data_IF_317961123143
#
_entry.id   IF_317961123143
#
_cell.length_a   1.000
_cell.length_b   1.000
_cell.length_c   1.000
_cell.angle_alpha   90.00
_cell.angle_beta   90.00
_cell.angle_gamma   90.00
#
_symmetry.space_group_name_H-M   'P 1'
#
loop_
_entity.id
_entity.type
_entity.pdbx_description
1 polymer ?
#
# COMPACT_ATOMS: atom_id res chain seq x y z
N UNK A 1 14.92 -12.18 25.64
CA UNK A 1 15.40 -11.06 25.33
C UNK A 1 16.54 -11.34 23.62
N UNK A 2 15.81 -11.25 23.05
CA UNK A 2 16.07 -11.39 21.58
C UNK A 2 15.52 -10.65 20.70
N UNK A 3 16.84 -9.32 19.99
CA UNK A 3 15.65 -8.53 19.57
C UNK A 3 15.88 -8.65 18.27
N UNK A 4 14.40 -8.92 17.88
CA UNK A 4 14.11 -8.61 16.37
C UNK A 4 14.08 -7.20 15.50
N UNK A 5 15.99 -7.39 15.03
CA UNK A 5 16.21 -5.97 13.76
C UNK A 5 15.01 -5.66 13.07
N UNK A 6 14.18 -4.45 13.93
CA UNK A 6 13.21 -3.83 13.10
C UNK A 6 13.98 -3.22 11.50
N UNK A 7 14.77 -3.70 11.01
CA UNK A 7 14.85 -3.39 9.69
C UNK A 7 14.75 -5.12 8.92
N UNK A 8 13.48 -4.90 8.03
CA UNK A 8 13.87 -5.91 7.07
C UNK A 8 14.69 -5.58 5.58
N UNK A 9 14.93 -6.44 5.41
CA UNK A 9 16.17 -5.72 4.45
C UNK A 9 15.80 -6.14 3.17
N UNK A 10 14.27 -6.27 2.99
CA UNK A 10 13.50 -6.05 1.59
C UNK A 10 12.09 -5.93 2.06
N UNK A 11 11.26 -4.52 1.13
CA UNK A 11 10.00 -4.12 1.98
C UNK A 11 8.84 -5.22 1.47
N UNK A 12 9.54 -6.30 0.87
CA UNK A 12 8.75 -7.37 0.52
C UNK A 12 9.03 -8.19 1.84
N UNK A 13 9.58 -8.27 2.80
CA UNK A 13 9.45 -9.08 3.85
C UNK A 13 9.00 -8.37 5.01
N UNK A 14 8.98 -7.09 5.01
CA UNK A 14 7.88 -6.03 5.82
C UNK A 14 6.65 -6.80 5.74
N UNK A 15 5.91 -6.54 4.64
CA UNK A 15 4.81 -7.07 4.42
C UNK A 15 4.69 -8.59 5.12
N UNK A 16 5.09 -9.64 5.08
CA UNK A 16 4.79 -11.05 5.72
C UNK A 16 4.94 -10.72 7.10
N UNK A 17 5.57 -9.87 7.57
CA UNK A 17 5.40 -9.57 9.02
C UNK A 17 3.85 -9.25 9.49
N UNK A 18 2.93 -8.42 8.39
CA UNK A 18 1.83 -8.26 9.17
C UNK A 18 0.33 -9.25 9.12
N UNK A 19 0.87 -10.41 8.73
CA UNK A 19 0.56 -11.79 8.89
C UNK A 19 -0.57 -11.91 8.43
N UNK A 20 -1.14 -11.39 6.58
CA UNK A 20 -2.36 -11.60 6.36
C UNK A 20 -3.07 -12.92 5.96
N UNK A 21 -3.49 -13.91 6.70
CA UNK A 21 -4.02 -14.89 6.49
C UNK A 21 -4.81 -15.24 5.28
N UNK A 22 -4.53 -14.78 4.51
CA UNK A 22 -5.10 -15.00 2.73
C UNK A 22 -4.14 -16.58 2.01
N UNK A 23 -4.41 -17.05 1.54
CA UNK A 23 -4.15 -17.85 0.99
C UNK A 23 -4.51 -17.89 -0.74
N UNK A 24 -5.25 -17.13 -0.77
CA UNK A 24 -5.32 -16.97 -2.48
C UNK A 24 -4.02 -15.80 -3.04
N UNK A 25 -2.90 -16.31 -4.34
CA UNK A 25 -1.97 -15.55 -4.84
C UNK A 25 -2.32 -14.21 -5.26
N UNK A 26 -3.59 -14.16 -6.67
CA UNK A 26 -4.37 -12.63 -6.51
C UNK A 26 -4.54 -11.70 -5.48
N UNK A 27 -4.69 -12.16 -4.36
CA UNK A 27 -5.06 -10.91 -3.05
C UNK A 27 -4.22 -10.79 -2.78
N UNK A 28 -2.76 -11.70 -2.30
CA UNK A 28 -1.41 -11.70 -1.49
C UNK A 28 -0.71 -10.26 -2.65
N UNK A 29 -1.13 -10.73 -4.19
CA UNK A 29 0.21 -9.78 -5.09
C UNK A 29 -0.40 -8.33 -4.52
N UNK A 30 -2.23 -8.26 -4.70
CA UNK A 30 -2.62 -7.21 -4.79
C UNK A 30 -2.89 -6.27 -3.49
N UNK A 31 -2.47 -7.23 -2.34
CA UNK A 31 -2.13 -6.32 -0.70
C UNK A 31 -0.40 -5.87 -0.72
N UNK A 32 0.47 -6.74 -1.58
CA UNK A 32 1.83 -6.55 -1.59
C UNK A 32 2.14 -5.29 -2.90
N UNK A 33 1.12 -4.65 -3.30
CA UNK A 33 0.91 -3.74 -4.33
C UNK A 33 0.66 -2.50 -3.16
N UNK A 34 -0.69 -2.48 -2.32
CA UNK A 34 -0.90 -1.59 -1.23
C UNK A 34 0.12 -1.04 -0.40
N UNK A 35 1.01 -2.21 -0.37
CA UNK A 35 2.48 -2.18 0.87
C UNK A 35 3.45 -1.32 -0.07
N UNK A 36 3.59 -1.66 -0.94
CA UNK A 36 4.57 -0.40 -1.70
C UNK A 36 4.39 0.43 -2.04
N UNK A 37 2.63 1.02 -2.64
CA UNK A 37 1.85 2.28 -2.57
C UNK A 37 2.56 3.15 -0.74
N UNK A 38 2.23 2.29 0.36
CA UNK A 38 2.34 2.39 1.56
C UNK A 38 3.90 3.18 2.01
N UNK A 39 4.68 2.59 1.54
CA UNK A 39 6.09 2.55 1.66
C UNK A 39 5.80 4.23 0.59
N UNK A 40 5.83 3.82 -0.40
CA UNK A 40 6.13 5.34 -1.02
C UNK A 40 5.55 6.42 -0.72
N UNK A 41 4.38 6.40 -0.36
CA UNK A 41 3.76 7.69 0.46
C UNK A 41 4.34 8.51 1.31
N UNK A 42 4.87 7.23 2.37
CA UNK A 42 5.27 7.85 3.33
C UNK A 42 6.80 8.25 2.87
N UNK A 43 7.13 7.93 2.33
CA UNK A 43 8.89 8.09 2.14
C UNK A 43 8.72 9.49 1.58
N UNK A 44 7.53 9.84 0.67
CA UNK A 44 7.31 11.02 0.23
C UNK A 44 7.01 12.24 1.05
N UNK A 45 5.77 12.00 1.76
CA UNK A 45 5.49 12.71 3.24
C UNK A 45 6.83 13.26 3.76
N UNK A 46 7.50 12.26 4.39
CA UNK A 46 8.87 12.72 5.27
C UNK A 46 9.95 13.52 4.37
N UNK A 47 9.73 13.21 2.83
CA UNK A 47 10.62 14.42 2.20
C UNK A 47 9.98 15.53 1.90
N UNK A 48 8.69 15.90 1.64
CA UNK A 48 7.96 17.05 1.74
C UNK A 48 8.23 17.70 3.10
N UNK A 49 8.17 17.08 4.26
CA UNK A 49 8.56 17.44 5.82
C UNK A 49 9.93 17.68 6.17
N UNK A 50 10.91 17.36 5.47
CA UNK A 50 12.35 17.15 5.52
C UNK A 50 12.60 18.79 4.93
N UNK A 51 12.43 18.74 3.06
CA UNK A 51 12.91 19.45 2.57
C UNK A 51 12.30 21.27 2.06
N UNK A 52 10.01 20.76 2.15
CA UNK A 52 9.59 21.95 2.39
C UNK A 52 9.34 22.17 3.46
N UNK A 53 9.67 21.76 4.52
CA UNK A 53 8.76 22.02 6.13
C UNK A 53 7.35 21.82 6.02
N UNK A 54 6.55 21.21 5.54
CA UNK A 54 5.04 20.97 5.28
C UNK A 54 5.41 19.42 6.52
N UNK A 55 4.43 19.52 6.97
CA UNK A 55 3.95 18.55 8.41
C UNK A 55 3.03 17.73 7.70
N UNK A 56 3.17 16.15 7.82
CA UNK A 56 2.76 14.97 7.25
C UNK A 56 1.23 14.84 8.09
N UNK A 57 0.32 14.99 7.03
CA UNK A 57 -1.25 14.56 7.77
C UNK A 57 -1.37 13.12 6.80
N UNK A 58 -2.01 12.57 8.40
CA UNK A 58 -2.19 11.29 8.14
C UNK A 58 -3.03 11.10 7.14
N UNK A 59 -4.41 11.74 7.22
CA UNK A 59 -5.06 12.14 5.72
C UNK A 59 -4.96 12.03 4.69
N UNK A 60 -3.88 12.83 4.31
CA UNK A 60 -3.57 13.06 3.15
C UNK A 60 -2.74 12.04 2.38
N UNK A 61 -1.61 11.60 3.57
CA UNK A 61 -0.83 10.09 3.48
C UNK A 61 -1.69 8.51 3.12
N UNK A 62 -3.11 8.86 3.51
CA UNK A 62 -4.16 7.60 3.21
C UNK A 62 -4.62 7.58 2.09
N UNK A 63 -5.17 9.13 1.74
CA UNK A 63 -5.67 9.21 0.39
C UNK A 63 -4.80 9.22 -0.84
N UNK A 64 -3.36 9.30 -0.98
CA UNK A 64 -2.55 9.52 -1.18
C UNK A 64 -2.26 7.91 -1.51
N UNK A 65 -2.13 6.98 -0.70
CA UNK A 65 -2.35 5.86 -0.76
C UNK A 65 -3.08 5.01 -1.57
N UNK A 66 -4.83 5.05 -1.36
CA UNK A 66 -5.43 4.80 -1.83
C UNK A 66 -5.61 5.42 -3.40
N UNK A 67 -5.04 6.46 -4.28
CA UNK A 67 -4.83 7.02 -5.15
C UNK A 67 -3.86 6.12 -6.01
N UNK A 68 -3.13 5.85 -5.87
CA UNK A 68 -1.61 5.63 -5.69
C UNK A 68 -1.73 4.20 -6.47
N UNK A 69 -2.44 3.16 -5.20
CA UNK A 69 -3.01 2.06 -5.39
C UNK A 69 -4.12 2.05 -6.25
N UNK A 70 -4.54 1.95 -6.40
CA UNK A 70 -5.85 1.98 -7.27
C UNK A 70 -5.26 2.42 -8.93
N UNK A 71 -4.47 3.88 -9.16
CA UNK A 71 -3.87 3.79 -10.63
C UNK A 71 -2.67 2.60 -10.72
N UNK A 72 -2.12 1.92 -9.87
CA UNK A 72 -1.36 0.66 -10.35
C UNK A 72 -2.46 0.29 -10.45
N UNK A 73 -3.60 -0.31 -9.73
CA UNK A 73 -4.37 -1.83 -10.21
C UNK A 73 -4.89 -1.65 -11.47
N UNK A 74 -5.12 -0.82 -11.84
CA UNK A 74 -5.94 -0.47 -13.15
C UNK A 74 -4.83 -0.49 -14.31
N UNK A 75 -3.37 0.21 -14.06
CA UNK A 75 -2.11 0.30 -15.12
C UNK A 75 -2.42 -1.68 -15.02
N UNK A 76 -2.17 -2.18 -13.93
CA UNK A 76 -1.78 -3.95 -14.30
C UNK A 76 -2.94 -4.72 -14.67
N UNK A 77 -4.35 -4.28 -15.05
CA UNK A 77 -5.40 -5.21 -15.30
C UNK A 77 -6.03 -4.51 -16.23
N UNK A 78 -6.28 -5.16 -17.62
CA UNK A 78 -7.09 -4.24 -18.50
C UNK A 78 -8.37 -4.57 -18.42
N UNK A 79 -9.01 -5.43 -17.79
CA UNK A 79 -10.15 -5.58 -18.22
C UNK A 79 -11.25 -5.71 -17.04
N UNK A 80 -11.15 -5.42 -15.42
CA UNK A 80 -12.03 -5.41 -14.58
C UNK A 80 -11.31 -4.46 -13.57
N UNK A 81 -11.93 -2.96 -14.10
CA UNK A 81 -11.20 -1.99 -13.60
C UNK A 81 -12.62 -1.85 -12.19
N UNK A 82 -11.78 -2.17 -11.04
CA UNK A 82 -12.42 -1.77 -9.72
C UNK A 82 -12.94 0.20 -9.81
N UNK A 83 -14.31 0.57 -9.57
CA UNK A 83 -14.24 2.11 -9.21
C UNK A 83 -13.62 2.11 -8.32
N UNK A 84 -13.51 3.72 -8.55
CA UNK A 84 -12.33 4.15 -7.28
C UNK A 84 -13.66 4.18 -5.78
N UNK A 85 -14.83 4.69 -6.28
CA UNK A 85 -15.71 4.70 -4.53
C UNK A 85 -15.28 3.22 -4.31
N UNK A 86 -15.70 2.31 -5.17
CA UNK A 86 -15.45 0.47 -4.79
C UNK A 86 -13.99 0.17 -4.23
N UNK A 87 -13.17 1.00 -4.88
CA UNK A 87 -11.83 0.87 -3.94
C UNK A 87 -11.54 1.70 -2.07
N UNK A 88 -12.23 2.71 -2.49
CA UNK A 88 -12.38 3.62 -1.06
C UNK A 88 -12.91 2.68 -0.03
N UNK A 89 -14.68 2.13 -0.46
CA UNK A 89 -14.95 1.08 0.24
C UNK A 89 -14.82 -0.52 0.83
N UNK A 90 -14.16 -0.44 -0.10
CA UNK A 90 -13.83 -2.07 -0.11
C UNK A 90 -12.44 -2.70 -1.38
N UNK A 91 -11.56 -2.07 -0.52
CA UNK A 91 -10.08 -2.66 -1.89
C UNK A 91 -9.81 -4.61 -2.09
N UNK A 92 -10.46 -4.95 -0.64
CA UNK A 92 -9.87 -6.30 -0.67
C UNK A 92 -10.91 -6.68 -1.96
N UNK A 93 -12.33 -6.30 -1.76
CA UNK A 93 -12.65 -7.32 -3.03
C UNK A 93 -12.54 -6.96 -4.36
N UNK A 94 -11.79 -5.52 -4.35
CA UNK A 94 -11.17 -5.51 -5.57
C UNK A 94 -10.29 -5.92 -5.93
N UNK A 95 -9.29 -6.70 -5.17
CA UNK A 95 -7.94 -7.50 -5.37
C UNK A 95 -8.85 -9.01 -5.75
N UNK A 96 -9.81 -9.52 -5.83
CA UNK A 96 -10.23 -10.78 -6.00
C UNK A 96 -10.71 -10.29 -7.73
N UNK A 97 -11.28 -10.00 -7.97
CA UNK A 97 -12.24 -9.67 -9.45
C UNK A 97 -10.97 -9.66 -10.59
#
# INVERSE_FOLDING_TARGET
MFGVTANPGSPHTSFESFGFPFNCRKRRQGLHMIWQATCWAVWKARNSMVFEGIPPSVREIVEAIKRTSLRWLTAKRSWAVCLAYEWQKSPLDCLLR
#
